data_IF_919767602731
#
_entry.id   IF_919767602731
#
_cell.length_a   1.000
_cell.length_b   1.000
_cell.length_c   1.000
_cell.angle_alpha   90.00
_cell.angle_beta   90.00
_cell.angle_gamma   90.00
#
_symmetry.space_group_name_H-M   'P 1'
#
loop_
_entity.id
_entity.type
_entity.pdbx_description
1 polymer ?
#
# COMPACT_ATOMS: atom_id res chain seq x y z
N UNK A 1 18.44 -15.45 15.15
CA UNK A 1 18.50 -17.07 15.40
C UNK A 1 19.01 -17.91 13.82
N UNK A 2 20.06 -18.39 14.09
CA UNK A 2 19.82 -18.72 12.63
C UNK A 2 20.30 -20.03 12.18
N UNK A 3 19.67 -20.19 10.81
CA UNK A 3 19.25 -21.30 10.21
C UNK A 3 20.26 -21.94 9.64
N UNK A 4 20.46 -23.03 9.63
CA UNK A 4 21.30 -23.92 8.40
C UNK A 4 20.61 -24.67 7.40
N UNK A 5 21.44 -24.47 6.40
CA UNK A 5 20.36 -25.63 5.53
C UNK A 5 21.65 -26.58 4.84
N UNK A 6 21.45 -27.66 4.52
CA UNK A 6 22.53 -28.38 4.21
C UNK A 6 22.56 -29.14 3.12
N UNK A 7 23.59 -29.43 2.24
CA UNK A 7 22.63 -30.34 0.93
C UNK A 7 22.91 -31.68 1.43
N UNK A 8 22.40 -32.52 2.09
CA UNK A 8 22.53 -34.01 2.62
C UNK A 8 21.48 -34.66 1.58
N UNK A 9 21.18 -34.58 0.43
CA UNK A 9 20.08 -35.50 -0.64
C UNK A 9 19.19 -34.45 -0.78
N UNK A 10 18.65 -33.98 0.07
CA UNK A 10 17.35 -32.78 0.54
C UNK A 10 17.62 -31.57 1.35
N UNK A 11 17.69 -30.63 0.96
CA UNK A 11 18.02 -29.10 1.77
C UNK A 11 17.13 -29.78 3.10
N UNK A 12 17.91 -29.39 4.06
CA UNK A 12 16.95 -29.15 5.73
C UNK A 12 17.64 -28.72 6.47
N UNK A 13 16.92 -27.98 7.23
CA UNK A 13 17.01 -26.66 8.02
C UNK A 13 17.09 -26.85 9.78
N UNK A 14 18.33 -26.76 10.18
CA UNK A 14 18.80 -27.10 11.29
C UNK A 14 19.43 -25.75 11.84
N UNK A 15 18.52 -25.17 13.25
CA UNK A 15 18.74 -24.19 13.96
C UNK A 15 20.40 -24.07 14.31
N UNK A 16 21.22 -23.47 14.38
CA UNK A 16 22.52 -23.26 14.99
C UNK A 16 22.69 -22.72 16.39
N UNK A 17 22.73 -23.65 17.00
CA UNK A 17 23.70 -23.10 18.48
C UNK A 17 25.14 -23.27 18.53
N UNK A 18 25.61 -23.21 20.03
CA UNK A 18 27.13 -22.99 19.95
C UNK A 18 27.32 -24.68 19.83
N UNK A 19 26.46 -25.46 20.45
CA UNK A 19 26.99 -26.66 20.13
C UNK A 19 27.57 -27.39 19.00
N UNK A 20 26.51 -26.88 17.70
CA UNK A 20 26.24 -27.34 16.08
C UNK A 20 26.88 -26.33 15.30
N UNK A 21 28.19 -25.58 15.67
CA UNK A 21 28.23 -24.10 15.08
C UNK A 21 29.33 -24.71 14.26
N UNK A 22 29.80 -25.64 13.98
CA UNK A 22 30.29 -26.20 12.62
C UNK A 22 29.38 -26.52 11.44
N UNK A 23 28.16 -26.55 11.78
CA UNK A 23 27.18 -26.51 10.59
C UNK A 23 27.15 -25.87 9.87
N UNK A 24 27.77 -24.60 10.07
CA UNK A 24 27.93 -23.48 9.65
C UNK A 24 28.83 -23.53 8.45
N UNK A 25 29.84 -24.20 8.79
CA UNK A 25 30.95 -24.38 7.72
C UNK A 25 30.12 -25.37 6.15
N UNK A 26 29.11 -26.19 6.43
CA UNK A 26 28.33 -27.31 5.61
C UNK A 26 27.42 -26.86 4.83
N UNK A 27 26.79 -25.54 5.03
CA UNK A 27 25.28 -25.04 5.08
C UNK A 27 25.95 -24.46 3.46
N UNK A 28 24.80 -24.56 2.66
CA UNK A 28 24.96 -24.07 1.39
C UNK A 28 23.75 -22.49 1.45
N UNK A 29 22.85 -22.67 2.31
CA UNK A 29 22.11 -21.00 2.62
C UNK A 29 22.43 -21.01 4.44
N UNK A 30 22.41 -19.77 4.54
CA UNK A 30 22.47 -19.38 5.93
C UNK A 30 21.54 -18.51 6.41
N UNK A 31 20.80 -18.91 6.71
CA UNK A 31 19.07 -17.38 7.22
C UNK A 31 19.36 -17.32 8.56
N UNK A 32 19.94 -15.46 8.90
CA UNK A 32 19.83 -14.93 9.98
C UNK A 32 18.46 -14.61 10.15
N UNK A 33 17.52 -14.82 11.08
CA UNK A 33 16.29 -14.62 10.96
C UNK A 33 16.32 -13.43 12.52
N UNK A 34 16.37 -12.27 12.09
CA UNK A 34 16.02 -10.85 13.52
C UNK A 34 17.35 -11.64 14.31
N UNK A 35 18.85 -11.59 14.03
CA UNK A 35 19.99 -12.14 14.88
C UNK A 35 20.22 -10.96 16.15
N UNK A 36 20.67 -11.66 17.04
CA UNK A 36 21.27 -11.24 17.92
C UNK A 36 22.74 -10.71 17.32
N UNK A 37 23.53 -9.62 18.00
CA UNK A 37 24.76 -9.73 17.61
C UNK A 37 25.90 -10.13 18.45
N UNK A 38 25.42 -11.34 19.28
CA UNK A 38 26.51 -12.55 19.60
C UNK A 38 26.62 -13.09 18.23
N UNK A 39 25.56 -13.43 17.77
CA UNK A 39 25.22 -14.71 16.60
C UNK A 39 25.80 -13.47 15.76
N UNK A 40 25.42 -12.77 15.09
CA UNK A 40 25.91 -12.01 13.96
C UNK A 40 27.66 -11.99 14.18
N UNK A 41 28.33 -11.90 15.39
CA UNK A 41 29.88 -11.83 15.36
C UNK A 41 30.55 -13.42 15.97
N UNK A 42 29.86 -14.43 15.82
CA UNK A 42 30.24 -15.89 15.74
C UNK A 42 30.06 -15.88 13.85
N UNK A 43 28.97 -15.64 13.33
CA UNK A 43 28.96 -16.03 11.79
C UNK A 43 30.53 -15.32 11.15
N UNK A 44 30.48 -13.64 11.34
CA UNK A 44 31.42 -13.19 10.86
C UNK A 44 32.79 -13.46 11.27
N UNK A 45 33.00 -14.17 12.53
CA UNK A 45 34.47 -14.55 12.70
C UNK A 45 34.98 -16.06 12.33
N UNK A 46 33.64 -17.17 12.11
CA UNK A 46 33.55 -18.22 11.08
C UNK A 46 34.25 -17.92 9.54
N UNK A 47 33.03 -16.92 9.20
CA UNK A 47 33.26 -16.86 7.86
C UNK A 47 34.23 -16.08 7.18
N UNK A 48 34.87 -14.94 8.18
CA UNK A 48 35.58 -13.95 7.81
C UNK A 48 35.46 -13.13 6.86
N UNK A 49 33.75 -12.82 6.69
CA UNK A 49 33.18 -11.79 6.22
C UNK A 49 32.55 -10.87 7.39
N UNK A 50 32.29 -9.63 7.41
CA UNK A 50 31.58 -8.42 7.97
C UNK A 50 29.68 -8.97 6.94
N UNK A 51 28.95 -9.02 8.00
CA UNK A 51 27.88 -9.07 7.77
C UNK A 51 27.02 -7.45 7.82
N UNK A 52 26.08 -7.11 6.91
CA UNK A 52 25.90 -5.60 7.07
C UNK A 52 24.71 -5.44 8.47
N UNK A 53 25.41 -4.65 9.48
CA UNK A 53 24.24 -4.56 10.79
C UNK A 53 23.03 -4.07 10.39
N UNK A 54 22.11 -3.96 10.85
CA UNK A 54 20.81 -3.44 10.71
C UNK A 54 20.77 -2.09 10.51
N UNK A 55 21.52 -0.97 11.02
CA UNK A 55 21.79 0.33 10.85
C UNK A 55 21.99 0.07 9.20
N UNK A 56 22.90 0.02 8.91
CA UNK A 56 24.09 -0.14 7.16
C UNK A 56 22.74 -0.59 6.51
N UNK A 57 21.91 -1.41 7.12
CA UNK A 57 20.70 -1.75 6.10
C UNK A 57 19.49 -1.04 5.43
N UNK A 58 19.50 -0.27 6.75
CA UNK A 58 18.66 1.11 6.60
C UNK A 58 19.01 2.52 5.96
N UNK A 59 20.18 2.61 5.31
CA UNK A 59 20.65 3.80 4.69
C UNK A 59 20.17 3.64 3.47
N UNK A 60 20.42 4.74 3.05
CA UNK A 60 19.50 5.39 1.89
C UNK A 60 20.59 5.29 0.61
N UNK A 61 21.50 5.11 0.49
CA UNK A 61 22.91 5.26 -0.43
C UNK A 61 22.56 3.76 -1.15
N UNK A 62 22.62 3.68 -2.23
CA UNK A 62 22.91 2.98 -3.05
C UNK A 62 24.06 1.84 -3.01
N UNK A 63 25.64 2.41 -2.62
CA UNK A 63 26.56 2.22 -2.69
C UNK A 63 26.99 1.41 -1.05
N UNK A 64 25.82 1.45 0.00
CA UNK A 64 25.71 1.36 0.75
C UNK A 64 24.73 -0.72 0.78
N UNK A 65 24.23 -0.29 -0.28
CA UNK A 65 23.34 -1.50 -0.30
C UNK A 65 23.91 -2.50 -1.13
N UNK A 66 24.54 -2.06 -2.22
CA UNK A 66 24.87 -2.85 -3.07
C UNK A 66 26.23 -2.57 -3.94
N UNK A 67 26.95 -3.92 -3.12
CA UNK A 67 28.51 -3.74 -3.31
C UNK A 67 29.06 -5.37 -2.73
N UNK A 68 30.28 -5.06 -3.62
CA UNK A 68 31.35 -5.95 -3.87
C UNK A 68 32.75 -5.98 -2.80
N UNK A 69 32.73 -6.81 -1.62
CA UNK A 69 33.94 -6.61 -0.86
C UNK A 69 34.50 -8.13 -0.69
N UNK A 70 35.96 -8.11 -0.91
CA UNK A 70 36.50 -9.58 -1.52
C UNK A 70 35.79 -10.03 -2.68
N UNK A 71 35.48 -11.27 -1.72
CA UNK A 71 34.83 -12.38 -2.88
C UNK A 71 33.40 -12.52 -2.40
N UNK A 72 32.59 -11.68 -1.90
CA UNK A 72 31.60 -11.46 -1.41
C UNK A 72 30.71 -10.07 -2.65
N UNK A 73 29.22 -10.65 -2.52
CA UNK A 73 28.24 -9.64 -2.45
C UNK A 73 27.33 -9.42 -1.96
N UNK A 74 27.54 -8.55 -1.55
CA UNK A 74 26.32 -7.59 -0.80
C UNK A 74 25.62 -7.00 -1.36
N UNK A 75 24.14 -7.15 -0.74
CA UNK A 75 23.14 -6.77 -1.35
C UNK A 75 21.51 -6.66 -1.47
N UNK A 76 21.31 -5.17 -0.62
CA UNK A 76 20.06 -5.33 0.10
C UNK A 76 19.36 -4.75 -0.63
N UNK A 77 18.04 -5.41 -0.62
CA UNK A 77 16.23 -4.80 -1.04
C UNK A 77 15.32 -5.03 -0.09
N UNK A 78 14.70 -4.11 -0.31
CA UNK A 78 12.75 -3.84 0.62
C UNK A 78 12.32 -5.05 0.28
N UNK A 79 11.73 -5.66 1.48
CA UNK A 79 10.50 -6.38 1.30
C UNK A 79 9.41 -6.80 2.19
N UNK A 80 8.25 -6.88 1.34
CA UNK A 80 6.84 -7.00 2.35
C UNK A 80 6.69 -7.97 3.08
N UNK A 81 6.92 -8.23 4.50
CA UNK A 81 6.02 -9.18 5.47
C UNK A 81 4.82 -8.52 5.81
N UNK A 82 4.20 -9.74 6.81
CA UNK A 82 2.36 -9.95 7.00
C UNK A 82 1.37 -9.47 6.08
N UNK A 83 0.39 -8.87 6.53
CA UNK A 83 -0.96 -9.44 5.95
C UNK A 83 -0.93 -7.89 5.58
N UNK A 84 -1.69 -8.04 3.97
CA UNK A 84 -1.82 -6.75 3.09
C UNK A 84 -3.01 -6.15 3.88
N UNK A 85 -3.32 -5.82 4.74
CA UNK A 85 -3.86 -4.71 5.68
C UNK A 85 -3.09 -4.05 6.63
N UNK A 86 -2.03 -4.76 6.95
CA UNK A 86 -0.92 -3.76 7.57
C UNK A 86 0.69 -4.93 7.08
N UNK A 87 0.94 -4.09 6.29
CA UNK A 87 2.28 -4.79 5.59
C UNK A 87 3.54 -3.75 6.44
N UNK A 88 4.42 -4.59 6.54
CA UNK A 88 6.01 -4.28 7.22
C UNK A 88 6.54 -4.65 5.60
N UNK A 89 7.56 -3.45 5.48
CA UNK A 89 8.47 -3.17 4.93
C UNK A 89 9.83 -2.71 5.24
N UNK A 90 10.60 -3.51 5.27
CA UNK A 90 12.17 -3.98 6.08
C UNK A 90 13.38 -4.20 4.76
N UNK A 91 14.15 -3.48 5.02
CA UNK A 91 14.98 -3.93 4.52
C UNK A 91 15.86 -5.53 4.67
N UNK A 92 16.01 -6.29 3.81
CA UNK A 92 16.37 -7.37 3.87
C UNK A 92 17.97 -7.92 2.74
N UNK A 93 18.53 -8.34 3.71
CA UNK A 93 20.17 -8.25 2.92
C UNK A 93 20.65 -10.11 2.11
N UNK A 94 21.27 -9.62 1.51
CA UNK A 94 21.92 -11.19 0.37
C UNK A 94 23.11 -10.97 0.22
N UNK A 95 23.71 -12.00 1.03
CA UNK A 95 25.37 -12.13 1.11
C UNK A 95 25.67 -13.50 0.46
N UNK A 96 26.18 -13.32 -0.76
CA UNK A 96 26.52 -14.35 -1.56
C UNK A 96 27.87 -14.36 -1.77
N UNK A 97 28.33 -15.50 -1.80
CA UNK A 97 30.18 -15.93 -1.85
C UNK A 97 30.19 -17.37 -3.02
N UNK A 98 31.02 -17.67 -3.24
CA UNK A 98 30.99 -18.48 -4.02
C UNK A 98 30.52 -20.29 -3.64
N UNK A 99 30.48 -20.14 -2.44
CA UNK A 99 30.13 -21.67 -2.03
C UNK A 99 29.01 -21.24 -0.37
N UNK A 100 28.70 -20.01 -0.67
CA UNK A 100 27.05 -20.13 0.79
C UNK A 100 26.36 -18.87 -0.27
N UNK A 101 25.05 -18.60 0.53
CA UNK A 101 24.14 -17.58 0.73
C UNK A 101 23.57 -17.76 1.80
N UNK A 102 24.01 -16.49 2.12
CA UNK A 102 23.81 -15.63 3.63
C UNK A 102 22.26 -14.94 3.22
N UNK A 103 21.42 -14.99 4.45
CA UNK A 103 19.97 -14.07 4.43
C UNK A 103 20.53 -13.65 5.66
N UNK A 104 20.12 -12.04 5.43
CA UNK A 104 19.87 -11.36 7.04
C UNK A 104 18.91 -10.99 7.26
N UNK A 105 17.57 -11.27 8.34
CA UNK A 105 16.08 -10.40 8.25
C UNK A 105 15.73 -10.29 9.05
N UNK A 106 15.27 -8.78 9.61
CA UNK A 106 14.45 -8.67 10.59
C UNK A 106 12.45 -8.49 10.40
N UNK A 107 12.19 -9.21 9.65
CA UNK A 107 10.35 -9.53 9.01
C UNK A 107 10.58 -10.87 8.57
N UNK A 108 9.61 -11.80 8.35
CA UNK A 108 8.95 -12.96 8.01
C UNK A 108 8.28 -12.81 7.17
N UNK A 109 8.88 -12.44 5.62
CA UNK A 109 8.06 -12.36 4.06
C UNK A 109 7.50 -13.59 3.93
N UNK A 110 6.65 -13.62 3.28
CA UNK A 110 5.78 -15.19 2.51
C UNK A 110 6.58 -15.72 1.66
N UNK A 111 7.35 -15.15 0.86
CA UNK A 111 8.26 -15.52 -0.09
C UNK A 111 9.37 -16.42 0.57
N UNK A 112 10.15 -16.26 1.17
CA UNK A 112 10.75 -17.15 2.40
C UNK A 112 10.11 -18.34 2.36
N UNK A 113 9.16 -18.65 3.29
CA UNK A 113 8.20 -19.40 3.07
C UNK A 113 8.20 -20.50 1.90
N UNK A 114 7.23 -19.99 1.26
CA UNK A 114 7.02 -20.22 -0.57
C UNK A 114 8.28 -21.00 -0.95
N UNK A 115 9.42 -20.05 -0.87
CA UNK A 115 10.64 -21.15 -1.23
C UNK A 115 11.79 -21.87 -0.46
N UNK A 116 11.45 -21.79 0.77
CA UNK A 116 11.33 -23.06 2.14
C UNK A 116 10.66 -24.39 1.31
N UNK A 117 9.28 -24.18 0.95
CA UNK A 117 8.59 -25.03 1.10
C UNK A 117 8.71 -25.81 -0.91
N UNK A 118 9.44 -25.05 -1.68
CA UNK A 118 9.55 -25.51 -3.17
C UNK A 118 11.60 -26.19 -3.19
N UNK A 119 12.23 -25.80 -2.07
CA UNK A 119 13.63 -26.76 -2.07
C UNK A 119 13.59 -27.91 -2.36
N UNK A 120 12.31 -28.90 -1.69
CA UNK A 120 12.61 -30.32 -2.23
C UNK A 120 12.59 -30.70 -3.53
N UNK A 121 12.10 -29.48 -4.26
CA UNK A 121 11.95 -29.78 -5.80
C UNK A 121 12.76 -29.10 -6.67
N UNK A 122 14.26 -28.86 -6.14
CA UNK A 122 15.09 -28.19 -6.68
C UNK A 122 16.49 -29.68 -7.26
N UNK A 123 16.81 -29.70 -8.18
CA UNK A 123 17.41 -30.57 -8.55
C UNK A 123 19.11 -30.10 -7.51
N UNK A 124 19.68 -31.06 -6.53
CA UNK A 124 20.48 -30.89 -5.80
C UNK A 124 21.81 -30.92 -6.05
N UNK A 125 22.12 -32.13 -7.44
CA UNK A 125 22.96 -32.25 -8.18
C UNK A 125 23.45 -30.95 -8.70
N UNK A 126 22.96 -29.97 -8.82
CA UNK A 126 23.22 -28.29 -9.46
C UNK A 126 22.97 -27.55 -8.48
N UNK A 127 23.35 -27.25 -7.27
CA UNK A 127 23.19 -26.85 -6.07
C UNK A 127 24.29 -25.35 -6.36
N UNK A 128 23.76 -24.48 -6.50
CA UNK A 128 24.66 -23.32 -6.80
C UNK A 128 23.83 -22.27 -5.55
N UNK A 129 25.15 -21.83 -5.06
CA UNK A 129 24.63 -20.44 -4.13
C UNK A 129 23.69 -19.59 -4.51
N UNK A 130 23.97 -18.80 -6.03
CA UNK A 130 23.65 -17.61 -7.04
C UNK A 130 22.06 -18.98 -7.32
N UNK A 131 22.30 -20.00 -7.75
CA UNK A 131 20.86 -20.33 -8.23
C UNK A 131 19.70 -20.31 -6.86
N UNK A 132 20.11 -20.51 -5.68
CA UNK A 132 19.03 -20.30 -4.49
C UNK A 132 18.63 -18.70 -4.70
N UNK A 133 19.66 -17.77 -4.74
CA UNK A 133 19.47 -16.86 -4.59
C UNK A 133 18.19 -16.01 -5.94
N UNK A 134 19.01 -16.67 -6.88
CA UNK A 134 17.70 -16.54 -8.22
C UNK A 134 16.16 -17.14 -7.67
N UNK A 135 16.44 -18.18 -7.47
CA UNK A 135 14.74 -19.19 -6.78
C UNK A 135 14.13 -18.53 -5.75
N UNK A 136 15.12 -17.68 -4.66
CA UNK A 136 14.56 -16.50 -3.87
C UNK A 136 13.75 -15.36 -4.16
N UNK A 137 14.71 -14.90 -5.08
CA UNK A 137 13.84 -13.69 -6.19
C UNK A 137 12.97 -13.81 -6.90
N UNK A 138 12.59 -14.82 -7.47
CA UNK A 138 11.55 -15.24 -8.56
C UNK A 138 10.21 -15.78 -7.41
N UNK A 139 10.55 -16.46 -5.86
CA UNK A 139 9.61 -16.58 -5.33
C UNK A 139 8.94 -15.23 -5.02
N UNK A 140 9.89 -14.16 -4.51
CA UNK A 140 9.52 -12.84 -4.37
C UNK A 140 8.98 -11.90 -4.97
N UNK A 141 9.36 -12.21 -6.44
CA UNK A 141 8.70 -11.34 -7.15
C UNK A 141 7.24 -11.62 -7.43
N UNK A 142 7.08 -13.22 -7.56
CA UNK A 142 5.62 -13.68 -7.50
C UNK A 142 4.58 -13.42 -6.20
N UNK A 143 5.16 -13.40 -5.05
CA UNK A 143 4.27 -12.52 -4.45
C UNK A 143 4.22 -11.02 -4.54
N UNK A 144 5.04 -10.55 -5.09
CA UNK A 144 4.94 -8.89 -5.18
C UNK A 144 3.80 -8.75 -6.09
N UNK A 145 3.57 -9.97 -7.74
CA UNK A 145 2.77 -10.01 -8.46
C UNK A 145 1.09 -10.04 -7.94
N UNK A 146 1.26 -11.20 -7.23
CA UNK A 146 0.20 -11.44 -6.03
C UNK A 146 -0.76 -10.49 -5.31
N UNK A 147 0.30 -9.22 -4.54
CA UNK A 147 0.02 -8.03 -3.87
C UNK A 147 -0.87 -7.38 -4.91
N UNK A 148 -0.14 -7.15 -5.91
CA UNK A 148 -0.91 -6.21 -7.07
C UNK A 148 -2.28 -6.47 -7.54
N UNK A 149 -2.04 -7.66 -7.77
CA UNK A 149 -3.44 -8.59 -8.43
C UNK A 149 -4.80 -8.09 -7.28
N UNK A 150 -4.00 -8.65 -5.74
CA UNK A 150 -5.31 -8.43 -5.02
C UNK A 150 -5.42 -6.84 -4.60
N UNK A 151 -4.87 -6.14 -4.95
CA UNK A 151 -4.94 -4.14 -4.74
C UNK A 151 -5.75 -4.13 -5.73
N UNK A 152 -5.28 -4.61 -7.15
CA UNK A 152 -6.85 -3.80 -8.20
C UNK A 152 -7.49 -4.40 -8.35
N UNK A 153 -8.08 -6.13 -8.03
CA UNK A 153 -9.06 -6.71 -7.34
C UNK A 153 -9.78 -5.96 -6.48
N UNK A 154 -9.54 -5.61 -5.29
CA UNK A 154 -10.00 -4.90 -4.53
C UNK A 154 -10.63 -3.38 -4.54
N UNK A 155 -9.47 -2.81 -5.80
CA UNK A 155 -9.93 -1.02 -5.94
C UNK A 155 -11.32 -1.45 -6.99
N UNK A 156 -11.10 -2.47 -7.75
CA UNK A 156 -12.18 -2.43 -8.48
C UNK A 156 -13.39 -2.92 -7.83
N UNK A 157 -13.38 -3.89 -6.86
CA UNK A 157 -15.02 -3.41 -5.68
C UNK A 157 -15.20 -2.11 -5.28
N UNK A 158 -14.20 -1.14 -4.85
CA UNK A 158 -14.42 0.28 -4.45
C UNK A 158 -14.97 0.79 -5.69
N UNK A 159 -14.31 0.74 -7.20
CA UNK A 159 -15.06 1.36 -8.12
C UNK A 159 -16.39 1.13 -8.30
N UNK A 160 -17.05 -0.25 -7.90
CA UNK A 160 -18.37 -0.67 -8.21
C UNK A 160 -18.75 0.30 -7.14
N UNK A 161 -18.56 -0.02 -5.77
CA UNK A 161 -19.42 0.78 -4.97
C UNK A 161 -19.32 2.41 -5.37
N UNK A 162 -17.95 3.46 -5.55
CA UNK A 162 -18.25 4.72 -5.98
C UNK A 162 -19.01 4.86 -7.05
N UNK A 163 -19.22 4.16 -8.19
CA UNK A 163 -19.61 4.89 -9.81
C UNK A 163 -20.95 4.10 -9.65
N UNK A 164 -21.56 2.76 -9.09
CA UNK A 164 -22.99 1.97 -9.87
C UNK A 164 -23.83 2.07 -8.02
N UNK A 165 -23.51 3.27 -7.24
CA UNK A 165 -24.52 3.18 -6.24
C UNK A 165 -25.48 3.99 -6.86
N UNK A 166 -26.92 3.57 -6.29
CA UNK A 166 -28.37 4.13 -6.99
C UNK A 166 -28.09 5.58 -6.79
N UNK A 167 -28.84 6.42 -7.66
CA UNK A 167 -29.22 7.95 -7.53
C UNK A 167 -30.10 7.85 -6.25
N UNK A 168 -30.88 6.95 -6.12
CA UNK A 168 -31.86 6.93 -4.94
C UNK A 168 -31.99 5.81 -4.33
N UNK A 169 -30.60 5.72 -3.43
CA UNK A 169 -30.46 4.20 -2.27
C UNK A 169 -31.93 4.20 -1.18
N UNK A 170 -32.30 3.25 -0.50
CA UNK A 170 -33.57 2.95 0.23
C UNK A 170 -33.10 3.88 1.35
N UNK A 171 -34.58 4.16 2.04
CA UNK A 171 -33.58 5.08 3.55
C UNK A 171 -33.14 4.28 4.08
N UNK A 172 -31.84 4.34 4.41
CA UNK A 172 -30.79 3.95 5.38
C UNK A 172 -29.61 3.11 4.66
N UNK A 173 -29.13 3.03 2.87
CA UNK A 173 -28.18 2.73 2.66
C UNK A 173 -27.39 3.84 2.14
N UNK A 174 -26.93 4.60 2.77
CA UNK A 174 -26.20 6.20 2.68
C UNK A 174 -24.59 5.07 2.38
N UNK A 175 -23.73 5.41 1.22
CA UNK A 175 -22.79 5.20 0.89
C UNK A 175 -21.94 5.50 1.63
N UNK A 176 -21.01 4.99 2.63
CA UNK A 176 -20.25 6.10 3.34
C UNK A 176 -18.91 5.75 2.60
N UNK A 177 -19.00 7.17 1.76
CA UNK A 177 -17.72 8.06 1.35
C UNK A 177 -16.24 8.16 1.81
N UNK A 178 -16.32 8.20 3.47
CA UNK A 178 -15.52 8.30 4.46
C UNK A 178 -14.96 6.69 4.61
N UNK A 179 -15.29 5.65 4.26
CA UNK A 179 -14.99 4.42 4.56
C UNK A 179 -13.91 4.11 3.25
N UNK A 180 -14.83 4.49 2.28
CA UNK A 180 -14.40 4.46 1.33
C UNK A 180 -12.87 4.95 0.76
N UNK A 181 -12.34 5.83 1.34
CA UNK A 181 -11.43 6.80 1.66
C UNK A 181 -10.50 6.02 2.14
N UNK A 182 -10.58 5.68 3.27
CA UNK A 182 -10.04 4.97 4.26
C UNK A 182 -9.02 3.54 3.19
N UNK A 183 -10.49 3.22 3.00
CA UNK A 183 -10.13 1.82 2.02
C UNK A 183 -8.91 1.83 0.70
N UNK A 184 -9.23 3.07 0.37
CA UNK A 184 -8.58 3.30 -0.85
C UNK A 184 -7.20 4.11 -0.49
N UNK A 185 -6.57 4.25 0.85
CA UNK A 185 -5.45 4.64 1.21
C UNK A 185 -4.81 3.78 1.29
N UNK A 186 -5.62 2.60 2.46
CA UNK A 186 -4.76 1.03 2.50
C UNK A 186 -4.14 0.69 1.35
N UNK A 187 -5.12 0.50 0.16
CA UNK A 187 -4.27 0.14 -1.04
C UNK A 187 -3.63 0.94 -1.56
N UNK A 188 -3.44 2.16 -1.69
CA UNK A 188 -2.60 3.15 -2.01
C UNK A 188 -0.89 2.95 -1.24
N UNK A 189 -1.35 2.46 0.36
CA UNK A 189 0.19 2.66 0.74
C UNK A 189 0.48 0.73 0.74
N UNK A 190 -0.13 -0.04 0.21
CA UNK A 190 0.25 -1.17 0.22
C UNK A 190 1.11 -1.22 -1.80
N UNK A 191 0.36 -0.56 -2.34
CA UNK A 191 0.69 -0.42 -4.07
C UNK A 191 2.29 0.53 -3.77
N UNK A 192 2.44 1.84 -3.13
CA UNK A 192 3.45 2.21 -2.80
C UNK A 192 4.43 1.71 -2.48
N UNK A 193 4.33 0.39 -0.97
CA UNK A 193 5.33 -0.05 -0.67
C UNK A 193 5.64 -1.57 -1.82
N UNK A 194 4.48 -1.77 -2.79
CA UNK A 194 5.43 -3.17 -3.80
C UNK A 194 6.12 -2.27 -4.39
N UNK A 195 5.79 -1.24 -5.41
CA UNK A 195 6.34 -0.29 -6.17
C UNK A 195 7.85 -0.35 -5.96
N UNK A 196 8.04 -0.22 -4.14
CA UNK A 196 9.51 0.31 -3.78
C UNK A 196 10.15 -1.32 -4.21
N UNK A 197 9.51 -2.19 -3.37
CA UNK A 197 10.06 -3.38 -3.22
C UNK A 197 10.40 -3.71 -4.93
N UNK A 198 9.58 -3.62 -5.64
CA UNK A 198 9.93 -3.76 -7.68
C UNK A 198 11.38 -2.74 -8.03
N UNK A 199 11.03 -1.85 -7.21
CA UNK A 199 12.74 -0.90 -7.78
C UNK A 199 13.97 -1.43 -6.98
N UNK A 200 13.64 -1.55 -5.63
CA UNK A 200 15.24 -2.32 -5.43
C UNK A 200 15.75 -3.64 -5.93
N UNK A 201 14.30 -4.60 -5.70
CA UNK A 201 14.97 -5.49 -6.64
C UNK A 201 15.13 -5.78 -8.37
N UNK A 202 14.65 -4.99 -8.93
CA UNK A 202 15.44 -4.66 -10.05
C UNK A 202 17.07 -3.98 -10.39
N UNK A 203 17.00 -3.08 -9.48
CA UNK A 203 18.76 -2.52 -9.11
C UNK A 203 19.35 -3.45 -8.34
N UNK A 204 18.92 -4.65 -7.34
CA UNK A 204 19.90 -5.46 -6.77
C UNK A 204 19.79 -6.87 -8.28
N UNK A 205 18.88 -7.25 -9.17
CA UNK A 205 19.19 -8.10 -10.37
C UNK A 205 20.54 -7.19 -11.14
N UNK A 206 20.29 -6.03 -11.57
CA UNK A 206 20.93 -5.44 -12.33
C UNK A 206 22.57 -5.38 -11.81
N UNK A 207 22.69 -5.06 -10.60
CA UNK A 207 23.97 -5.23 -9.66
C UNK A 207 24.17 -6.74 -9.77
N UNK A 208 23.77 -7.85 -9.77
CA UNK A 208 23.89 -9.36 -9.53
C UNK A 208 24.72 -10.02 -10.63
N UNK A 209 23.35 -9.09 -11.99
CA UNK A 209 24.01 -9.82 -13.13
C UNK A 209 25.09 -9.22 -13.67
N UNK A 210 25.51 -8.21 -13.51
CA UNK A 210 27.44 -7.44 -14.08
C UNK A 210 27.88 -8.04 -12.76
N UNK A 211 28.32 -8.02 -11.61
CA UNK A 211 28.92 -8.48 -10.42
C UNK A 211 29.00 -10.21 -10.29
N UNK A 212 28.41 -11.05 -10.97
CA UNK A 212 28.60 -11.99 -10.66
C UNK A 212 29.74 -13.16 -11.19
N UNK A 213 29.85 -11.82 -12.23
CA UNK A 213 31.09 -12.73 -13.08
C UNK A 213 30.60 -14.12 -13.50
N UNK A 214 31.55 -15.19 -13.20
CA UNK A 214 31.31 -16.87 -13.80
C UNK A 214 30.75 -17.42 -12.90
N UNK A 215 29.36 -17.16 -11.66
CA UNK A 215 29.31 -17.58 -10.38
C UNK A 215 27.69 -17.98 -11.22
N UNK A 216 27.46 -17.45 -11.84
CA UNK A 216 26.08 -17.89 -12.77
C UNK A 216 26.03 -18.51 -14.52
N UNK A 217 25.92 -19.19 -14.20
CA UNK A 217 25.50 -20.35 -15.79
C UNK A 217 24.87 -19.91 -16.71
N UNK A 218 24.51 -19.92 -18.04
CA UNK A 218 24.08 -19.46 -19.27
C UNK A 218 22.89 -19.49 -18.63
N UNK A 219 22.08 -20.78 -17.87
CA UNK A 219 20.48 -20.69 -17.47
C UNK A 219 20.04 -19.95 -16.53
N UNK A 220 21.21 -19.09 -15.74
CA UNK A 220 21.00 -18.37 -14.43
C UNK A 220 20.91 -16.94 -15.41
N UNK A 221 21.92 -16.47 -16.26
CA UNK A 221 21.79 -15.32 -16.78
C UNK A 221 20.41 -15.28 -17.68
N UNK A 222 19.93 -16.49 -17.80
CA UNK A 222 18.60 -16.01 -18.73
C UNK A 222 17.24 -15.86 -17.73
N UNK A 223 17.48 -16.69 -16.31
CA UNK A 223 16.42 -16.37 -15.92
C UNK A 223 16.36 -14.98 -14.80
N UNK A 224 17.68 -14.54 -14.62
CA UNK A 224 17.35 -12.85 -14.25
C UNK A 224 16.80 -11.70 -15.28
N UNK A 225 17.39 -12.01 -16.68
CA UNK A 225 16.96 -11.33 -17.87
C UNK A 225 15.37 -11.58 -17.64
N UNK A 226 14.62 -12.85 -17.44
CA UNK A 226 13.05 -12.69 -17.29
C UNK A 226 13.15 -12.18 -16.14
N UNK A 227 13.29 -12.21 -15.18
CA UNK A 227 13.05 -11.61 -14.09
C UNK A 227 13.28 -10.45 -14.08
N UNK A 228 13.88 -9.33 -14.84
CA UNK A 228 14.26 -8.28 -14.76
C UNK A 228 13.14 -7.81 -15.49
N UNK A 229 12.75 -8.15 -16.91
CA UNK A 229 11.80 -8.06 -17.55
C UNK A 229 10.25 -7.97 -16.76
N UNK A 230 10.13 -9.10 -15.84
CA UNK A 230 8.88 -9.27 -14.81
C UNK A 230 8.93 -8.03 -13.54
N UNK A 231 9.59 -7.80 -13.24
CA UNK A 231 9.78 -6.50 -12.49
C UNK A 231 9.23 -5.42 -13.28
N UNK A 232 10.01 -4.69 -14.14
CA UNK A 232 9.67 -4.31 -15.27
C UNK A 232 8.12 -3.93 -15.53
N UNK A 233 7.77 -5.07 -15.84
CA UNK A 233 6.22 -5.31 -16.56
C UNK A 233 5.30 -5.23 -14.78
N UNK A 234 5.76 -5.47 -14.50
CA UNK A 234 4.91 -5.20 -12.76
C UNK A 234 5.01 -4.05 -12.07
N UNK A 235 6.32 -3.01 -12.19
CA UNK A 235 6.25 -1.72 -12.04
C UNK A 235 5.11 -1.20 -12.95
N UNK A 236 5.09 -1.24 -14.14
CA UNK A 236 4.49 -0.72 -15.01
C UNK A 236 2.82 -0.67 -14.52
N UNK A 237 2.70 -2.02 -14.09
CA UNK A 237 1.14 -2.42 -13.57
C UNK A 237 0.81 -1.44 -12.31
N UNK A 238 1.84 -1.46 -11.07
CA UNK A 238 1.56 -0.60 -10.02
C UNK A 238 1.84 0.86 -10.17
N UNK A 239 2.19 1.08 -11.50
CA UNK A 239 2.01 2.60 -12.18
C UNK A 239 0.60 2.88 -12.78
N UNK A 240 0.10 2.36 -13.03
CA UNK A 240 -1.47 2.06 -13.81
C UNK A 240 -2.03 1.92 -12.44
N UNK A 241 -1.90 1.20 -11.51
CA UNK A 241 -2.91 0.80 -9.96
C UNK A 241 -2.60 2.24 -9.14
N UNK A 242 -1.53 3.29 -9.46
CA UNK A 242 -1.25 4.20 -8.95
C UNK A 242 -2.49 5.32 -9.32
N UNK A 243 -2.59 5.45 -10.89
CA UNK A 243 -3.36 6.10 -11.84
C UNK A 243 -4.66 5.81 -11.29
N UNK A 244 -5.27 4.55 -11.11
CA UNK A 244 -6.37 4.25 -10.72
C UNK A 244 -7.01 4.79 -9.52
N UNK A 245 -5.83 4.58 -8.66
CA UNK A 245 -5.98 4.77 -6.82
C UNK A 245 -6.29 6.30 -7.11
N UNK A 246 -5.80 7.48 -7.51
CA UNK A 246 -6.15 8.61 -7.51
C UNK A 246 -7.42 8.98 -8.33
N UNK A 247 -7.65 8.26 -9.42
CA UNK A 247 -8.93 8.69 -10.02
C UNK A 247 -10.24 8.32 -8.99
N UNK A 248 -9.98 6.87 -7.77
CA UNK A 248 -10.89 6.27 -7.21
C UNK A 248 -11.28 7.78 -5.98
N UNK A 249 -10.02 7.98 -5.83
CA UNK A 249 -9.86 9.18 -4.77
C UNK A 249 -10.86 10.70 -5.48
N UNK A 250 -10.47 11.45 -6.16
CA UNK A 250 -10.83 12.48 -7.13
C UNK A 250 -12.49 12.00 -6.93
N UNK A 251 -12.80 11.16 -7.81
CA UNK A 251 -13.90 10.24 -8.15
C UNK A 251 -14.86 10.73 -6.93
N UNK A 252 -14.47 10.21 -5.59
CA UNK A 252 -15.26 9.81 -4.24
C UNK A 252 -15.04 11.41 -3.39
N UNK A 253 -14.07 12.17 -3.56
CA UNK A 253 -14.11 13.25 -3.04
C UNK A 253 -15.30 14.56 -3.72
N UNK A 254 -15.37 14.33 -4.93
CA UNK A 254 -16.29 14.83 -6.12
C UNK A 254 -17.85 14.22 -6.15
N UNK A 255 -17.92 13.17 -5.31
CA UNK A 255 -19.10 12.71 -4.41
C UNK A 255 -19.63 13.22 -3.42
N UNK A 256 -18.70 13.61 -2.53
CA UNK A 256 -18.87 13.79 -1.34
C UNK A 256 -19.03 15.44 -1.35
N UNK A 257 -18.70 16.23 -2.17
CA UNK A 257 -19.14 17.46 -2.98
C UNK A 257 -20.10 17.29 -2.95
N UNK A 258 -20.90 17.00 -4.02
CA UNK A 258 -22.22 17.10 -4.27
C UNK A 258 -22.88 16.82 -3.26
N UNK A 259 -22.95 15.63 -2.47
CA UNK A 259 -24.05 15.67 -1.09
C UNK A 259 -23.80 16.87 -0.01
N UNK A 260 -22.54 17.23 -0.19
CA UNK A 260 -22.59 18.17 0.53
C UNK A 260 -23.49 19.92 -0.12
N UNK A 261 -23.01 19.78 -1.61
CA UNK A 261 -23.69 21.46 -1.82
C UNK A 261 -25.24 20.67 -2.01
N UNK A 262 -25.60 19.44 -2.13
CA UNK A 262 -27.43 19.14 -1.95
C UNK A 262 -28.04 19.55 -0.35
N UNK A 263 -27.06 19.40 0.28
CA UNK A 263 -27.49 19.87 1.51
C UNK A 263 -27.43 21.37 1.82
N UNK A 264 -26.19 22.16 1.54
CA UNK A 264 -26.67 23.19 1.32
C UNK A 264 -27.47 23.90 0.32
N UNK A 265 -27.66 23.64 -0.86
CA UNK A 265 -29.17 23.62 -1.66
C UNK A 265 -30.34 23.93 -0.62
N UNK A 266 -30.17 22.82 0.44
CA UNK A 266 -32.10 22.68 1.22
C UNK A 266 -32.07 24.03 1.89
N UNK A 267 -30.84 24.01 2.66
CA UNK A 267 -30.81 24.68 3.96
C UNK A 267 -31.33 26.39 3.36
N UNK A 268 -30.27 26.72 1.69
CA UNK A 268 -30.63 27.76 1.46
C UNK A 268 -31.95 28.21 0.90
N UNK A 269 -32.54 27.15 0.29
CA UNK A 269 -33.97 27.04 -0.43
C UNK A 269 -34.63 27.57 1.08
N UNK A 270 -34.47 26.94 2.28
CA UNK A 270 -35.86 26.66 3.25
C UNK A 270 -35.44 28.58 3.70
N UNK A 271 -34.11 29.12 4.03
CA UNK A 271 -33.39 30.52 4.43
C UNK A 271 -34.32 31.56 3.43
N UNK A 272 -34.21 31.28 2.15
CA UNK A 272 -35.15 32.80 1.25
C UNK A 272 -36.49 31.61 1.54
N UNK A 273 -37.26 31.04 2.13
CA UNK A 273 -38.34 30.63 1.98
C UNK A 273 -38.94 31.40 3.58
N UNK A 274 -37.84 31.39 4.89
CA UNK A 274 -38.77 31.62 5.74
C UNK A 274 -38.20 33.20 5.89
N UNK A 275 -36.50 33.94 5.49
CA UNK A 275 -36.40 35.04 5.91
C UNK A 275 -37.29 35.85 5.68
N UNK A 276 -37.82 36.12 4.87
CA UNK A 276 -38.72 37.52 4.59
C UNK A 276 -39.96 37.28 5.84
N UNK A 277 -40.61 36.65 5.83
CA UNK A 277 -41.69 36.54 6.36
C UNK A 277 -41.20 36.39 8.27
N UNK A 278 -40.25 36.00 8.20
CA UNK A 278 -39.69 36.38 9.78
C UNK A 278 -39.02 37.65 10.19
N UNK A 279 -38.76 38.30 8.99
CA UNK A 279 -38.49 39.94 8.98
C UNK A 279 -39.87 40.75 8.60
N UNK A 280 -40.84 40.66 8.49
CA UNK A 280 -42.05 41.15 8.22
C UNK A 280 -42.57 41.00 9.69
N UNK A 281 -42.41 39.92 10.63
CA UNK A 281 -42.97 39.40 11.83
C UNK A 281 -42.09 40.22 12.82
N UNK A 282 -40.82 40.47 12.49
CA UNK A 282 -40.04 41.15 13.71
C UNK A 282 -40.10 42.61 13.19
N UNK A 283 -40.55 43.28 12.13
CA UNK A 283 -40.87 44.20 12.35
C UNK A 283 -42.26 44.88 12.91
N UNK A 284 -43.08 44.03 12.84
CA UNK A 284 -44.23 44.30 13.72
C UNK A 284 -44.38 44.09 14.67
N UNK A 285 -43.21 43.28 15.17
CA UNK A 285 -42.93 42.80 16.57
C UNK A 285 -41.75 44.30 17.36
N UNK A 286 -42.09 45.17 17.15
CA UNK A 286 -40.91 45.95 17.49
C UNK A 286 -42.10 47.27 18.20
N UNK A 287 -41.38 47.87 19.20
CA UNK A 287 -42.25 48.52 20.12
C UNK A 287 -42.14 50.18 19.89
N UNK A 288 -42.52 50.39 18.59
CA UNK A 288 -42.70 51.73 18.54
C UNK A 288 -44.01 52.76 18.40
N UNK A 289 -43.79 53.81 18.93
CA UNK A 289 -44.97 54.42 19.06
C UNK A 289 -45.43 54.81 17.49
N UNK A 290 -45.33 54.92 16.24
CA UNK A 290 -45.45 55.77 15.44
C UNK A 290 -45.57 54.42 14.35
N UNK A 291 -46.64 53.51 14.21
CA UNK A 291 -46.54 52.73 13.54
C UNK A 291 -48.65 52.64 12.67
N UNK A 292 -48.43 53.27 11.88
CA UNK A 292 -49.85 53.62 11.37
C UNK A 292 -50.27 52.41 10.56
N UNK A 293 -49.97 51.14 10.72
CA UNK A 293 -50.42 49.83 9.90
C UNK A 293 -50.99 49.73 10.91
N UNK A 294 -50.85 49.29 12.27
CA UNK A 294 -51.56 48.46 13.34
C UNK A 294 -52.80 49.01 13.44
N UNK A 295 -53.24 50.39 13.11
CA UNK A 295 -54.72 51.31 13.53
C UNK A 295 -55.54 50.68 12.14
N UNK A 296 -55.00 50.14 11.35
CA UNK A 296 -55.67 49.62 10.51
C UNK A 296 -56.68 48.39 10.64
N UNK A 297 -58.30 48.35 10.60
CA UNK A 297 -58.84 47.26 10.96
C UNK A 297 -59.19 45.85 10.17
N UNK A 298 -57.98 45.86 9.06
CA UNK A 298 -57.78 44.63 8.28
C UNK A 298 -56.21 44.07 8.79
N UNK A 299 -55.48 45.41 8.76
CA UNK A 299 -53.77 45.30 8.96
C UNK A 299 -53.58 43.94 9.36
N UNK A 300 -53.84 43.43 10.33
CA UNK A 300 -53.74 41.74 10.87
C UNK A 300 -53.46 40.64 9.77
N UNK A 301 -54.60 40.78 9.40
CA UNK A 301 -54.95 39.87 7.82
C UNK A 301 -54.30 39.82 6.42
N UNK A 302 -53.71 41.39 6.20
CA UNK A 302 -53.04 42.19 5.05
C UNK A 302 -51.86 41.78 5.30
N UNK A 303 -51.65 42.12 6.70
CA UNK A 303 -49.80 41.51 7.09
C UNK A 303 -49.46 39.88 7.04
N UNK A 304 -50.47 38.76 7.35
CA UNK A 304 -50.46 37.51 7.24
C UNK A 304 -50.11 37.00 5.88
N UNK A 305 -51.16 37.87 5.20
CA UNK A 305 -51.47 37.57 3.62
C UNK A 305 -50.24 38.03 2.95
N UNK A 306 -49.45 38.81 3.06
CA UNK A 306 -48.49 39.31 2.74
C UNK A 306 -46.89 38.41 3.22
N UNK A 307 -46.94 37.77 4.28
CA UNK A 307 -46.05 37.30 5.19
C UNK A 307 -45.94 35.43 4.23
N UNK A 308 -47.47 35.26 4.00
CA UNK A 308 -48.04 33.70 2.95
C UNK A 308 -47.32 34.07 1.93
N UNK A 309 -47.70 35.22 0.98
CA UNK A 309 -47.07 35.59 -0.43
C UNK A 309 -45.62 35.64 -0.07
N UNK A 310 -44.83 36.02 0.37
CA UNK A 310 -43.50 36.25 0.73
C UNK A 310 -42.70 35.05 1.27
N UNK A 311 -43.90 33.59 1.28
CA UNK A 311 -42.96 32.51 1.50
C UNK A 311 -43.49 31.64 0.16
N UNK A 312 -44.26 32.08 0.00
CA UNK A 312 -44.96 31.12 -1.75
C UNK A 312 -44.25 31.63 -3.36
N UNK A 313 -44.07 33.00 -3.13
CA UNK A 313 -43.10 33.62 -4.61
C UNK A 313 -42.15 32.46 -4.41
N UNK A 314 -41.08 32.37 -3.72
CA UNK A 314 -39.86 32.06 -3.63
C UNK A 314 -40.01 30.17 -3.62
N UNK A 315 -41.10 29.77 -2.95
CA UNK A 315 -41.27 27.96 -3.46
C UNK A 315 -41.18 27.81 -4.59
N UNK A 316 -42.37 28.40 -5.27
CA UNK A 316 -43.03 28.33 -6.69
C UNK A 316 -41.73 28.61 -7.56
N UNK A 317 -40.94 29.86 -7.74
CA UNK A 317 -39.44 30.06 -8.17
C UNK A 317 -38.45 28.63 -7.99
N UNK A 318 -38.38 28.23 -6.97
CA UNK A 318 -37.45 27.27 -7.10
C UNK A 318 -37.77 25.66 -7.52
N UNK A 319 -39.50 25.36 -7.21
CA UNK A 319 -39.93 24.52 -7.41
C UNK A 319 -40.01 24.20 -9.36
N UNK A 320 -40.13 25.45 -10.16
CA UNK A 320 -39.99 25.44 -11.26
C UNK A 320 -38.25 25.55 -11.65
N UNK A 321 -37.56 26.21 -11.02
CA UNK A 321 -36.24 25.75 -11.81
C UNK A 321 -35.53 24.53 -11.15
N UNK A 322 -36.64 23.35 -10.84
CA UNK A 322 -35.64 21.94 -10.72
C UNK A 322 -35.03 21.95 -9.09
N UNK A 323 -35.00 23.23 -8.42
CA UNK A 323 -34.21 22.89 -6.85
C UNK A 323 -34.53 22.10 -5.78
N UNK A 324 -36.03 21.59 -6.05
CA UNK A 324 -36.52 21.03 -5.14
C UNK A 324 -37.25 19.90 -5.74
#
# INVERSE_FOLDING_TARGET
>A
MIIAYLDDQIIQAHEITKENIALVDRAIWLDLVSPTHEEEQIVEDKLGLNIPTREEMLEIELSSRLYKNKDALFMTANMIAQSESNPKHEAVSFVLTKEKLITIRYIDPLAFKLFVMQLHKLDLNRSNPALLLITLLEATVDRLADILESVGHNLEKLSKVIFHSPANPPAGEKTDYQQIIQKVGIHADLNTNTRECLLTFNRLIAFFSQSAGTQIDAEGQTRLTTLSKDINSLSDHASFISSKINFLLDATLGLINIEQNAIIKIFSVAAVIFLPPTLIASIYGMNFKWMPELDLRWGYWVILAIMLLSALLPYKFFKYKKWL
#
